data_IF_361705419846
#
_entry.id   IF_361705419846
#
_cell.length_a   1.000
_cell.length_b   1.000
_cell.length_c   1.000
_cell.angle_alpha   90.00
_cell.angle_beta   90.00
_cell.angle_gamma   90.00
#
_symmetry.space_group_name_H-M   'P 1'
#
loop_
_entity.id
_entity.type
_entity.pdbx_description
1 polymer ?
#
# COMPACT_ATOMS: atom_id res chain seq x y z
N UNK A 1 -6.80 -33.22 -6.33
CA UNK A 1 -5.93 -32.51 -4.95
C UNK A 1 -6.92 -32.59 -3.96
N UNK A 2 -8.54 -32.58 -3.99
CA UNK A 2 -9.01 -32.96 -2.90
C UNK A 2 -9.03 -33.93 -2.10
N UNK A 3 -8.40 -34.95 -1.65
CA UNK A 3 -7.66 -35.65 -0.54
C UNK A 3 -6.41 -34.95 -0.15
N UNK A 4 -6.00 -33.98 -0.50
CA UNK A 4 -4.62 -33.18 0.41
C UNK A 4 -5.12 -32.47 1.41
N UNK A 5 -5.80 -32.77 3.02
CA UNK A 5 -6.21 -32.26 3.69
C UNK A 5 -4.90 -31.43 4.36
N UNK A 6 -4.05 -31.53 4.43
CA UNK A 6 -2.41 -31.00 5.28
C UNK A 6 -2.12 -30.02 4.40
N UNK A 7 -2.95 -29.26 2.98
CA UNK A 7 -2.54 -28.71 2.32
C UNK A 7 -2.20 -26.70 2.73
N UNK A 8 -1.45 -26.61 2.69
CA UNK A 8 -1.10 -25.05 3.48
C UNK A 8 -1.33 -24.09 2.47
N UNK A 9 -0.29 -24.50 1.31
CA UNK A 9 -0.27 -23.41 0.28
C UNK A 9 -0.40 -24.20 -0.97
N UNK A 10 -1.30 -23.57 -2.01
CA UNK A 10 -1.50 -23.67 -3.35
C UNK A 10 -1.32 -22.51 -4.38
N UNK A 11 -0.27 -22.95 -4.91
CA UNK A 11 0.32 -21.88 -5.40
C UNK A 11 0.48 -22.95 -6.95
N UNK A 12 -0.62 -21.94 -7.96
CA UNK A 12 -0.95 -22.65 -9.32
C UNK A 12 -0.71 -22.02 -10.67
N UNK A 13 -0.14 -20.60 -10.17
CA UNK A 13 -0.09 -18.96 -11.08
C UNK A 13 1.09 -19.39 -12.58
N UNK A 14 0.40 -18.35 -13.21
CA UNK A 14 1.25 -18.87 -14.61
C UNK A 14 1.27 -19.69 -15.29
N UNK A 15 -0.21 -20.33 -15.22
CA UNK A 15 -0.32 -21.55 -16.24
C UNK A 15 -1.33 -21.45 -17.13
N UNK A 16 -2.05 -22.44 -17.71
CA UNK A 16 -2.91 -22.64 -18.69
C UNK A 16 -4.24 -23.25 -18.29
N UNK A 17 -4.71 -22.93 -17.20
CA UNK A 17 -5.67 -23.49 -16.04
C UNK A 17 -6.68 -22.86 -16.63
N UNK A 18 -7.97 -23.72 -16.59
CA UNK A 18 -9.45 -23.30 -17.24
C UNK A 18 -10.78 -23.80 -16.54
N UNK A 19 -11.90 -23.24 -16.58
CA UNK A 19 -12.76 -23.49 -15.69
C UNK A 19 -13.27 -22.88 -14.61
N UNK A 20 -14.26 -23.45 -14.21
CA UNK A 20 -14.33 -22.77 -12.95
C UNK A 20 -13.25 -23.06 -11.80
N UNK A 21 -13.47 -21.97 -10.73
CA UNK A 21 -12.76 -22.65 -9.39
C UNK A 21 -12.98 -24.06 -8.50
N UNK A 22 -12.79 -24.88 -8.45
CA UNK A 22 -13.40 -26.26 -8.12
C UNK A 22 -13.73 -25.96 -6.18
N UNK A 23 -15.18 -26.44 -6.51
CA UNK A 23 -16.07 -25.70 -4.75
C UNK A 23 -14.77 -26.61 -3.50
N UNK A 24 -14.46 -27.77 -3.73
CA UNK A 24 -13.51 -28.55 -3.14
C UNK A 24 -12.29 -27.37 -2.38
N UNK A 25 -11.66 -26.76 -3.24
CA UNK A 25 -10.51 -25.88 -3.24
C UNK A 25 -11.24 -25.43 -1.53
N UNK A 26 -12.20 -24.35 -1.32
CA UNK A 26 -12.82 -24.04 -0.40
C UNK A 26 -13.12 -25.50 0.85
N UNK A 27 -13.99 -26.23 0.60
CA UNK A 27 -14.18 -27.14 1.02
C UNK A 27 -12.98 -28.05 2.20
N UNK A 28 -11.92 -28.01 1.42
CA UNK A 28 -10.89 -29.44 1.54
C UNK A 28 -9.78 -28.17 1.13
N UNK A 29 -8.93 -27.73 1.93
CA UNK A 29 -8.19 -27.87 2.93
C UNK A 29 -8.37 -26.76 4.01
N UNK A 30 -8.94 -27.41 4.97
CA UNK A 30 -9.39 -26.23 6.18
C UNK A 30 -7.91 -25.36 6.86
N UNK A 31 -6.85 -25.96 6.67
CA UNK A 31 -5.34 -25.01 6.76
C UNK A 31 -4.83 -24.54 5.69
N UNK A 32 -5.50 -24.20 4.47
CA UNK A 32 -5.03 -23.63 3.33
C UNK A 32 -4.91 -22.07 3.52
N UNK A 33 -3.66 -21.51 3.92
CA UNK A 33 -3.72 -19.93 4.05
C UNK A 33 -2.84 -19.55 2.93
N UNK A 34 -2.48 -19.80 1.71
CA UNK A 34 -2.09 -19.04 0.72
C UNK A 34 -2.72 -20.00 -0.68
N UNK A 35 -3.46 -19.06 -1.11
CA UNK A 35 -3.92 -19.59 -2.72
C UNK A 35 -3.59 -18.83 -3.55
N UNK A 36 -2.87 -18.95 -4.81
CA UNK A 36 -2.24 -18.05 -5.58
C UNK A 36 -3.02 -19.04 -6.92
N UNK A 37 -3.89 -18.43 -7.74
CA UNK A 37 -3.92 -19.11 -9.39
C UNK A 37 -3.60 -17.90 -10.34
N UNK A 38 -3.08 -16.96 -10.30
CA UNK A 38 -2.97 -15.45 -10.96
C UNK A 38 -2.68 -16.76 -12.22
N UNK A 39 -3.02 -15.12 -13.15
CA UNK A 39 -2.17 -15.52 -14.75
C UNK A 39 -2.46 -16.87 -14.80
N UNK A 40 -4.40 -16.94 -15.23
CA UNK A 40 -4.63 -18.38 -15.63
C UNK A 40 -5.90 -18.16 -16.28
N UNK A 41 -6.73 -19.26 -16.53
CA UNK A 41 -8.11 -18.82 -17.80
C UNK A 41 -9.36 -19.07 -16.64
N UNK A 42 -9.10 -19.49 -15.44
CA UNK A 42 -10.45 -19.64 -14.22
C UNK A 42 -11.73 -18.83 -14.67
N UNK A 43 -12.70 -19.09 -14.67
CA UNK A 43 -14.09 -17.93 -15.66
C UNK A 43 -14.72 -18.76 -14.06
N UNK A 44 -16.15 -18.20 -14.82
CA UNK A 44 -17.46 -17.73 -13.76
C UNK A 44 -16.94 -17.04 -12.59
N UNK A 45 -17.75 -17.37 -11.60
CA UNK A 45 -17.90 -16.63 -9.96
C UNK A 45 -16.98 -16.93 -9.33
N UNK A 46 -16.38 -16.06 -8.27
CA UNK A 46 -15.68 -16.60 -7.08
C UNK A 46 -16.61 -17.64 -6.18
N UNK A 47 -16.00 -18.71 -6.04
CA UNK A 47 -16.62 -19.82 -5.39
C UNK A 47 -17.18 -19.13 -3.65
N UNK A 48 -18.60 -19.67 -3.34
CA UNK A 48 -18.72 -18.67 -1.63
C UNK A 48 -17.83 -20.03 -0.67
N UNK A 49 -17.91 -21.04 -1.16
CA UNK A 49 -17.13 -22.25 -0.66
C UNK A 49 -15.84 -22.06 0.02
N UNK A 50 -15.13 -20.84 -0.92
CA UNK A 50 -13.75 -20.21 -0.68
C UNK A 50 -13.31 -19.01 0.64
N UNK A 51 -15.25 -18.89 0.96
CA UNK A 51 -15.43 -18.15 2.59
C UNK A 51 -14.93 -19.20 3.63
N UNK A 52 -15.11 -20.28 3.50
CA UNK A 52 -14.99 -21.50 4.93
C UNK A 52 -13.31 -22.01 5.40
N UNK A 53 -12.69 -21.12 4.56
CA UNK A 53 -10.95 -20.97 4.87
C UNK A 53 -10.68 -19.87 5.36
N UNK A 54 -10.90 -20.03 6.80
CA UNK A 54 -10.76 -19.43 7.55
C UNK A 54 -9.09 -19.22 8.33
N UNK A 55 -8.33 -20.06 7.52
CA UNK A 55 -6.85 -19.99 7.74
C UNK A 55 -6.13 -19.26 6.64
N UNK A 56 -6.98 -18.78 5.48
CA UNK A 56 -6.43 -18.76 4.22
C UNK A 56 -6.09 -16.40 4.71
N UNK A 57 -4.96 -16.11 4.01
CA UNK A 57 -4.17 -15.11 4.40
C UNK A 57 -3.88 -14.17 3.47
N UNK A 58 -3.72 -14.96 2.47
CA UNK A 58 -3.43 -14.47 1.06
C UNK A 58 -4.17 -15.20 -0.21
N UNK A 59 -5.03 -14.38 -1.19
CA UNK A 59 -5.93 -14.72 -2.08
C UNK A 59 -5.52 -14.35 -3.06
N UNK A 60 -4.68 -14.58 -4.32
CA UNK A 60 -4.57 -14.32 -5.42
C UNK A 60 -5.30 -14.80 -6.65
N UNK A 61 -6.17 -14.47 -6.90
CA UNK A 61 -6.95 -14.93 -8.47
C UNK A 61 -6.88 -14.09 -9.60
N UNK A 62 -5.88 -12.70 -9.79
CA UNK A 62 -5.31 -11.80 -10.73
C UNK A 62 -5.20 -12.54 -12.00
N UNK A 63 -5.56 -11.34 -12.91
CA UNK A 63 -4.89 -12.09 -14.36
C UNK A 63 -5.54 -13.44 -14.70
N UNK A 64 -7.34 -13.38 -14.80
CA UNK A 64 -7.81 -14.64 -15.31
C UNK A 64 -8.95 -14.00 -15.85
N UNK A 65 -10.37 -15.18 -16.03
CA UNK A 65 -11.89 -14.38 -16.61
C UNK A 65 -13.19 -14.86 -15.51
N UNK A 66 -12.66 -13.96 -14.48
CA UNK A 66 -13.61 -14.46 -13.19
C UNK A 66 -14.45 -13.63 -13.54
N UNK A 67 -16.06 -13.97 -13.31
CA UNK A 67 -17.37 -12.69 -13.67
C UNK A 67 -17.89 -12.65 -12.14
N UNK A 68 -19.20 -12.37 -12.67
CA UNK A 68 -19.96 -12.08 -11.39
C UNK A 68 -19.65 -11.33 -10.04
N UNK A 69 -20.09 -11.23 -9.13
CA UNK A 69 -19.99 -9.74 -7.70
C UNK A 69 -18.82 -10.28 -6.79
N UNK A 70 -18.14 -9.78 -5.91
CA UNK A 70 -17.73 -10.13 -4.70
C UNK A 70 -18.61 -10.72 -3.95
N UNK A 71 -17.93 -11.73 -3.56
CA UNK A 71 -18.65 -12.22 -2.28
C UNK A 71 -18.91 -11.84 -0.67
N UNK A 72 -20.28 -11.55 -0.48
CA UNK A 72 -20.00 -10.50 1.30
C UNK A 72 -19.72 -11.68 2.00
N UNK A 73 -19.73 -13.07 1.72
CA UNK A 73 -18.86 -13.90 3.34
C UNK A 73 -17.15 -13.55 3.40
N UNK A 74 -16.60 -12.94 2.09
CA UNK A 74 -14.70 -12.76 2.52
C UNK A 74 -14.98 -12.03 3.72
N UNK A 75 -15.74 -11.61 4.38
CA UNK A 75 -15.51 -11.19 5.69
C UNK A 75 -15.47 -12.35 6.78
N UNK A 76 -15.35 -13.93 6.56
CA UNK A 76 -15.42 -15.08 7.21
C UNK A 76 -14.28 -15.24 7.00
N UNK A 77 -13.56 -14.52 6.38
CA UNK A 77 -11.78 -15.10 6.50
C UNK A 77 -11.20 -14.80 7.60
N UNK A 78 -11.00 -15.27 8.79
CA UNK A 78 -10.69 -14.79 9.93
C UNK A 78 -9.40 -14.13 10.49
N UNK A 79 -8.24 -15.32 9.44
CA UNK A 79 -7.08 -14.70 9.48
C UNK A 79 -7.11 -13.57 9.02
N UNK A 80 -7.46 -12.84 8.45
CA UNK A 80 -7.79 -11.20 7.91
C UNK A 80 -8.34 -10.28 8.78
N UNK A 81 -9.40 -11.00 9.85
CA UNK A 81 -10.25 -10.10 10.39
C UNK A 81 -9.07 -9.74 11.75
N UNK A 82 -8.15 -10.64 12.34
CA UNK A 82 -7.38 -10.71 13.32
C UNK A 82 -6.43 -9.93 12.58
N UNK A 83 -6.15 -8.67 13.82
CA UNK A 83 -4.93 -7.98 14.08
C UNK A 83 -3.75 -8.83 14.78
N UNK A 84 -3.03 -9.29 14.50
CA UNK A 84 -1.60 -9.91 15.27
C UNK A 84 -0.43 -9.04 15.73
N UNK A 85 -0.42 -9.12 16.98
CA UNK A 85 0.30 -7.92 17.79
C UNK A 85 1.50 -8.80 17.85
N UNK A 86 2.10 -9.98 17.76
CA UNK A 86 2.86 -10.69 17.56
C UNK A 86 2.86 -11.90 16.60
N UNK A 87 3.28 -11.95 14.94
CA UNK A 87 3.17 -12.42 14.22
C UNK A 87 4.54 -13.41 13.79
N UNK A 88 4.58 -14.72 14.30
CA UNK A 88 5.55 -15.35 14.53
C UNK A 88 6.05 -15.23 12.64
N UNK A 89 7.28 -15.29 12.17
CA UNK A 89 7.60 -15.19 11.14
C UNK A 89 7.93 -15.71 10.36
N UNK A 90 7.68 -16.94 10.61
CA UNK A 90 8.05 -18.37 9.75
C UNK A 90 6.48 -19.70 9.84
N UNK A 91 6.65 -19.94 8.65
CA UNK A 91 5.08 -20.84 8.51
C UNK A 91 6.12 -21.88 7.59
N UNK A 92 6.42 -23.20 8.61
CA UNK A 92 7.17 -24.55 8.39
C UNK A 92 5.88 -24.87 7.63
N UNK A 93 5.92 -25.48 5.87
CA UNK A 93 4.73 -25.54 5.15
C UNK A 93 6.04 -27.08 4.35
N UNK A 94 5.51 -27.94 4.44
CA UNK A 94 6.36 -29.59 3.47
C UNK A 94 6.12 -29.72 2.61
N UNK A 95 6.53 -28.64 1.44
CA UNK A 95 6.46 -29.30 0.27
C UNK A 95 6.56 -31.00 -0.50
N UNK A 96 5.80 -31.50 -0.61
CA UNK A 96 6.40 -33.15 -1.25
C UNK A 96 6.60 -32.69 -2.53
N UNK A 97 7.56 -32.51 -2.58
CA UNK A 97 7.45 -32.49 -4.30
C UNK A 97 8.75 -34.01 -4.24
N UNK A 98 8.54 -34.35 -4.59
CA UNK A 98 9.81 -36.02 -5.02
C UNK A 98 10.14 -35.34 -6.41
N UNK A 99 11.61 -34.33 -6.10
CA UNK A 99 12.38 -34.27 -7.41
C UNK A 99 13.19 -35.19 -7.11
N UNK A 100 13.29 -36.54 -8.72
CA UNK A 100 14.62 -37.47 -8.63
C UNK A 100 15.47 -37.69 -7.93
N UNK A 101 16.03 -38.35 -7.12
CA UNK A 101 16.93 -38.48 -6.34
C UNK A 101 17.76 -37.96 -5.68
N UNK A 102 17.78 -36.94 -4.97
CA UNK A 102 18.68 -36.33 -3.73
C UNK A 102 17.71 -35.88 -2.66
N UNK A 103 18.27 -36.84 -1.38
CA UNK A 103 17.28 -36.87 -0.07
C UNK A 103 17.94 -35.38 0.43
N UNK A 104 17.96 -34.06 -0.55
CA UNK A 104 18.44 -32.97 0.36
C UNK A 104 16.88 -32.19 0.96
N UNK A 105 16.99 -32.97 2.32
CA UNK A 105 15.68 -31.66 3.08
C UNK A 105 16.06 -30.42 2.73
N UNK A 106 14.90 -29.75 2.30
CA UNK A 106 14.59 -28.51 1.66
C UNK A 106 14.49 -27.77 3.20
N UNK A 107 15.57 -26.81 3.41
CA UNK A 107 14.64 -25.74 4.50
C UNK A 107 13.46 -25.05 4.08
N UNK A 108 12.81 -25.04 4.91
CA UNK A 108 11.93 -23.85 5.34
C UNK A 108 12.23 -22.58 5.02
N UNK A 109 13.10 -22.30 4.79
CA UNK A 109 13.82 -20.93 4.31
C UNK A 109 14.05 -20.87 3.06
N UNK A 110 13.93 -21.72 2.37
CA UNK A 110 14.27 -21.51 0.37
C UNK A 110 12.66 -20.95 0.02
N UNK A 111 11.53 -21.16 0.19
CA UNK A 111 10.71 -21.03 -0.32
C UNK A 111 10.15 -19.71 -1.01
N UNK A 112 10.44 -19.77 -2.10
CA UNK A 112 10.05 -18.09 -2.57
C UNK A 112 8.69 -17.98 -2.86
N UNK A 113 7.61 -17.23 -2.95
CA UNK A 113 6.26 -16.95 -3.52
C UNK A 113 6.53 -15.74 -4.17
N UNK A 114 6.23 -15.61 -5.30
CA UNK A 114 6.03 -14.69 -5.92
C UNK A 114 4.46 -14.03 -5.52
N UNK A 115 4.26 -12.63 -4.95
CA UNK A 115 3.17 -12.30 -4.87
C UNK A 115 3.41 -10.55 -5.43
N UNK A 116 2.50 -10.07 -6.14
CA UNK A 116 2.31 -8.38 -6.55
C UNK A 116 1.96 -8.00 -5.14
N UNK A 117 2.83 -7.26 -5.26
CA UNK A 117 2.61 -6.15 -3.93
C UNK A 117 3.26 -5.01 -4.35
N UNK A 118 2.62 -3.50 -4.19
CA UNK A 118 2.62 -2.36 -4.45
C UNK A 118 2.95 -2.19 -6.08
N UNK A 119 2.05 -3.34 -6.74
CA UNK A 119 2.46 -3.11 -8.14
C UNK A 119 3.50 -3.71 -8.84
N UNK A 120 4.60 -4.16 -7.94
CA UNK A 120 5.89 -4.95 -8.38
C UNK A 120 5.44 -6.62 -7.92
N UNK A 121 6.51 -7.34 -8.85
CA UNK A 121 6.35 -8.67 -8.60
C UNK A 121 7.26 -8.73 -7.17
N UNK A 122 6.82 -9.22 -5.85
CA UNK A 122 8.23 -9.57 -4.71
C UNK A 122 8.10 -11.14 -4.41
N UNK A 123 9.37 -11.71 -4.50
CA UNK A 123 9.59 -12.37 -3.71
C UNK A 123 9.08 -12.66 -2.26
N UNK A 124 8.65 -13.73 -1.91
CA UNK A 124 8.29 -13.42 -0.28
C UNK A 124 8.89 -14.67 0.13
N UNK A 125 9.60 -14.74 1.29
CA UNK A 125 10.26 -16.18 2.17
C UNK A 125 9.44 -16.34 3.28
N UNK A 126 10.38 -16.06 4.10
CA UNK A 126 9.35 -16.06 5.55
C UNK A 126 8.34 -15.13 6.09
N UNK A 127 8.68 -13.92 5.54
CA UNK A 127 7.93 -12.84 5.82
C UNK A 127 6.39 -13.09 5.12
N UNK A 128 5.82 -14.12 4.82
CA UNK A 128 4.72 -14.33 4.37
C UNK A 128 3.58 -14.61 4.90
N UNK A 129 3.65 -14.75 6.31
CA UNK A 129 2.73 -14.46 7.50
C UNK A 129 2.35 -13.62 7.80
N UNK A 130 3.10 -12.66 7.56
CA UNK A 130 2.74 -10.89 7.76
C UNK A 130 1.77 -10.25 6.51
N UNK A 131 1.68 -11.11 5.31
CA UNK A 131 0.94 -10.29 4.38
C UNK A 131 -0.34 -10.70 4.60
N UNK A 132 -1.24 -9.88 4.64
CA UNK A 132 -2.59 -10.03 4.63
C UNK A 132 -3.31 -9.65 3.71
N UNK A 133 -3.33 -10.52 2.32
CA UNK A 133 -3.46 -9.58 1.27
C UNK A 133 -4.45 -10.78 0.08
N UNK A 134 -5.58 -9.04 0.04
CA UNK A 134 -6.31 -10.24 -1.46
C UNK A 134 -6.51 -9.35 -2.78
N UNK A 135 -5.63 -10.49 -3.70
CA UNK A 135 -5.61 -9.18 -5.05
C UNK A 135 -6.80 -10.33 -5.87
N UNK A 136 -7.95 -9.45 -6.96
CA UNK A 136 -8.57 -9.64 -7.55
C UNK A 136 -8.44 -8.91 -9.10
N UNK A 137 -7.68 -8.64 -9.35
CA UNK A 137 -7.23 -7.93 -10.39
C UNK A 137 -7.17 -8.48 -11.71
N UNK A 138 -7.90 -7.21 -12.66
CA UNK A 138 -7.69 -8.30 -14.21
C UNK A 138 -8.48 -9.17 -14.02
N UNK A 139 -9.25 -9.23 -13.63
CA UNK A 139 -11.12 -9.68 -14.34
C UNK A 139 -11.77 -9.20 -15.08
N UNK A 140 -13.57 -10.18 -14.54
CA UNK A 140 -14.55 -9.36 -15.10
C UNK A 140 -15.63 -9.03 -13.80
N UNK A 141 -15.14 -8.91 -12.88
CA UNK A 141 -15.96 -8.71 -11.48
C UNK A 141 -17.06 -7.50 -11.62
N UNK A 142 -18.37 -7.74 -11.19
CA UNK A 142 -18.99 -6.50 -11.70
C UNK A 142 -19.75 -6.31 -10.32
N UNK A 143 -20.96 -5.61 -10.29
CA UNK A 143 -20.98 -4.96 -8.98
C UNK A 143 -20.83 -4.51 -8.09
N UNK A 144 -20.79 -3.97 -7.01
CA UNK A 144 -20.80 -3.21 -5.93
C UNK A 144 -19.30 -4.04 -4.83
N UNK A 145 -18.63 -3.29 -4.23
CA UNK A 145 -17.90 -3.66 -3.21
C UNK A 145 -18.60 -3.94 -1.96
N UNK A 146 -18.54 -5.36 -1.17
CA UNK A 146 -19.24 -5.34 -0.67
C UNK A 146 -18.92 -4.81 0.99
N UNK A 147 -19.81 -4.21 1.56
CA UNK A 147 -19.44 -3.44 2.19
C UNK A 147 -18.60 -4.01 3.78
N UNK A 148 -19.02 -5.30 3.66
CA UNK A 148 -18.47 -6.59 4.59
C UNK A 148 -16.64 -6.53 4.13
N UNK A 149 -15.88 -5.90 3.70
CA UNK A 149 -14.39 -6.27 2.89
C UNK A 149 -14.30 -4.90 3.98
N UNK A 150 -14.87 -4.41 4.88
CA UNK A 150 -14.51 -3.49 5.61
C UNK A 150 -14.09 -3.98 7.08
N UNK A 151 -14.79 -5.19 7.40
CA UNK A 151 -14.57 -6.30 8.67
C UNK A 151 -12.99 -7.01 8.52
N UNK A 152 -12.53 -7.02 7.31
CA UNK A 152 -10.62 -7.73 7.20
C UNK A 152 -9.70 -6.56 7.99
N UNK A 153 -10.12 -6.48 9.14
CA UNK A 153 -9.11 -4.74 9.80
C UNK A 153 -7.72 -5.52 10.03
N UNK A 154 -7.54 -6.67 9.69
CA UNK A 154 -5.72 -6.95 9.76
C UNK A 154 -5.16 -6.98 8.18
N UNK A 155 -6.17 -6.91 6.79
CA UNK A 155 -5.72 -7.03 5.46
C UNK A 155 -4.54 -5.79 5.57
N UNK A 156 -3.48 -6.00 4.74
CA UNK A 156 -2.88 -5.12 4.19
C UNK A 156 -2.94 -4.93 3.23
N UNK A 157 -2.81 -5.31 2.06
CA UNK A 157 -3.36 -5.27 0.79
C UNK A 157 -4.58 -5.38 0.21
N UNK A 158 -4.80 -4.75 -0.27
CA UNK A 158 -6.44 -4.53 -1.38
C UNK A 158 -6.06 -4.32 -2.57
N UNK A 159 -6.00 -5.26 -3.96
CA UNK A 159 -5.84 -4.76 -5.40
C UNK A 159 -7.41 -5.37 -6.11
N UNK A 160 -8.73 -4.75 -6.36
CA UNK A 160 -9.24 -4.64 -7.07
C UNK A 160 -9.22 -4.28 -8.87
N UNK A 161 -8.42 -3.75 -8.81
CA UNK A 161 -8.08 -3.35 -10.28
C UNK A 161 -8.39 -3.56 -11.57
N UNK A 162 -8.86 -3.10 -12.65
CA UNK A 162 -9.03 -3.61 -14.01
C UNK A 162 -10.50 -4.68 -14.01
N UNK A 163 -11.48 -4.30 -13.15
CA UNK A 163 -12.31 -5.31 -13.04
C UNK A 163 -14.11 -4.48 -13.75
N UNK A 164 -15.11 -4.65 -13.78
CA UNK A 164 -16.02 -3.94 -14.14
C UNK A 164 -17.05 -3.07 -12.34
N UNK A 165 -16.25 -3.08 -11.91
CA UNK A 165 -17.32 -2.78 -10.06
C UNK A 165 -17.76 -1.46 -10.60
N UNK A 166 -18.69 -1.39 -10.24
CA UNK A 166 -19.78 -0.41 -9.64
C UNK A 166 -20.46 0.03 -8.57
N UNK A 167 -20.80 1.34 -8.39
CA UNK A 167 -21.56 2.21 -6.83
C UNK A 167 -20.10 2.45 -6.37
N UNK A 168 -20.62 3.00 -4.89
CA UNK A 168 -19.38 3.46 -4.10
C UNK A 168 -18.35 2.90 -3.45
N UNK A 169 -16.74 3.71 -3.41
CA UNK A 169 -15.91 2.78 -2.23
C UNK A 169 -16.76 2.73 -0.60
N UNK A 170 -17.16 1.89 -0.24
CA UNK A 170 -17.49 1.56 1.15
C UNK A 170 -17.37 2.78 2.21
N UNK A 171 -18.31 3.46 2.48
CA UNK A 171 -17.82 4.41 3.45
C UNK A 171 -17.02 4.05 4.80
N UNK A 172 -17.09 3.14 5.22
CA UNK A 172 -16.27 2.45 5.95
C UNK A 172 -14.56 1.34 5.71
N UNK A 173 -14.50 2.16 4.41
CA UNK A 173 -13.52 1.41 4.35
C UNK A 173 -11.84 2.02 5.06
N UNK A 174 -12.04 2.90 5.59
CA UNK A 174 -11.08 3.37 6.71
C UNK A 174 -10.73 2.47 8.20
N UNK A 175 -11.96 1.87 8.28
CA UNK A 175 -11.51 0.77 9.15
C UNK A 175 -10.39 -0.63 9.13
N UNK A 176 -9.36 -0.65 7.86
CA UNK A 176 -8.84 -1.30 7.44
C UNK A 176 -7.64 -0.44 7.91
N UNK A 177 -7.43 -0.27 9.14
CA UNK A 177 -6.25 0.23 9.67
C UNK A 177 -4.96 0.08 9.19
N UNK A 178 -4.75 -1.06 8.70
CA UNK A 178 -3.10 -1.84 8.86
C UNK A 178 -3.00 -1.47 7.08
N UNK A 179 -4.02 -1.60 6.33
CA UNK A 179 -4.21 -1.64 4.89
C UNK A 179 -2.75 -0.59 4.46
N UNK A 180 -1.51 -1.01 3.59
CA UNK A 180 -0.86 -0.34 3.18
C UNK A 180 -0.75 -0.27 2.06
N UNK A 181 -1.52 -0.84 0.84
CA UNK A 181 -1.65 -1.04 -0.63
C UNK A 181 -3.45 -1.09 -0.61
N UNK A 182 -3.97 -0.08 -1.48
CA UNK A 182 -4.94 0.02 -2.10
C UNK A 182 -5.40 0.17 -3.34
N UNK A 183 -5.61 -0.55 -4.43
CA UNK A 183 -5.73 -0.22 -6.18
C UNK A 183 -7.17 -0.51 -6.13
N UNK A 184 -7.74 0.41 -6.96
CA UNK A 184 -9.19 0.52 -7.04
C UNK A 184 -9.00 1.21 -8.91
N UNK A 185 -8.16 1.53 -9.09
CA UNK A 185 -8.21 1.53 -10.47
C UNK A 185 -8.37 1.18 -11.62
N UNK A 186 -9.21 1.56 -12.45
CA UNK A 186 -10.06 1.13 -13.76
C UNK A 186 -10.91 0.34 -13.63
N UNK A 187 -12.09 0.50 -12.85
CA UNK A 187 -13.05 0.45 -12.55
C UNK A 187 -14.62 1.45 -13.28
N UNK A 188 -15.97 0.95 -12.74
CA UNK A 188 -17.01 1.73 -13.06
C UNK A 188 -17.39 2.29 -11.21
N UNK A 189 -16.24 2.58 -10.19
CA UNK A 189 -16.96 2.89 -9.03
C UNK A 189 -17.27 4.42 -9.33
N UNK A 190 -18.15 5.06 -8.52
CA UNK A 190 -18.86 6.14 -8.70
C UNK A 190 -19.15 7.24 -6.79
N UNK A 191 -19.48 8.24 -6.85
CA UNK A 191 -19.23 9.09 -5.59
C UNK A 191 -18.20 9.46 -5.23
N UNK A 192 -18.58 9.79 -3.91
CA UNK A 192 -16.96 10.83 -3.37
C UNK A 192 -16.08 9.42 -3.08
N UNK A 193 -14.75 9.90 -2.78
CA UNK A 193 -13.90 9.18 -1.63
C UNK A 193 -14.26 9.63 -0.59
N UNK A 194 -14.53 8.50 0.04
CA UNK A 194 -14.64 8.81 1.82
C UNK A 194 -13.87 9.37 2.45
N UNK A 195 -14.70 10.34 3.35
CA UNK A 195 -13.39 10.77 4.38
C UNK A 195 -12.93 9.64 4.97
N UNK A 196 -12.88 8.56 5.54
CA UNK A 196 -12.57 7.75 6.47
C UNK A 196 -11.30 6.86 5.85
N UNK A 197 -11.25 7.34 4.04
CA UNK A 197 -10.09 6.45 3.49
C UNK A 197 -8.70 7.64 4.06
N UNK A 198 -8.90 8.48 4.19
CA UNK A 198 -7.87 9.62 5.19
C UNK A 198 -7.00 9.54 5.93
N UNK A 199 -8.09 8.51 7.09
CA UNK A 199 -7.54 7.94 8.29
C UNK A 199 -6.97 7.09 8.56
N UNK A 200 -6.69 5.96 7.73
CA UNK A 200 -5.88 5.01 7.64
C UNK A 200 -4.62 5.60 7.40
N UNK A 201 -3.58 5.26 7.90
CA UNK A 201 -2.26 5.89 8.70
C UNK A 201 -1.04 5.32 8.27
N UNK A 202 -1.53 4.10 7.80
CA UNK A 202 -0.18 2.68 6.89
C UNK A 202 -0.58 2.97 5.32
N UNK A 203 -1.21 4.06 5.16
CA UNK A 203 -1.10 3.60 3.30
C UNK A 203 0.22 4.26 2.59
N UNK A 204 0.72 3.12 1.46
CA UNK A 204 2.27 4.01 1.33
C UNK A 204 1.51 3.58 -0.80
N UNK A 205 0.38 2.93 -0.80
CA UNK A 205 0.13 3.00 -2.17
C UNK A 205 -1.18 2.93 -2.12
N UNK A 206 -1.67 4.03 -2.88
CA UNK A 206 -3.25 4.29 -3.52
C UNK A 206 -3.68 4.67 -4.62
N UNK A 207 -4.35 3.91 -5.55
CA UNK A 207 -4.60 4.12 -6.95
C UNK A 207 -6.01 3.99 -6.82
N UNK A 208 -6.95 5.59 -7.72
CA UNK A 208 -8.25 5.17 -7.64
C UNK A 208 -8.70 5.68 -8.98
N UNK A 209 -7.51 5.98 -9.67
CA UNK A 209 -7.72 6.45 -11.11
C UNK A 209 -8.81 5.90 -12.04
N UNK A 210 -9.16 6.28 -13.55
CA UNK A 210 -9.91 5.71 -14.15
C UNK A 210 -10.94 5.32 -13.78
N UNK A 211 -12.15 5.72 -13.22
CA UNK A 211 -13.56 5.61 -12.25
C UNK A 211 -14.56 6.76 -12.95
N UNK A 212 -15.27 6.48 -11.99
CA UNK A 212 -16.42 7.78 -12.26
C UNK A 212 -16.74 8.37 -10.37
N UNK A 213 -15.66 8.55 -10.26
CA UNK A 213 -15.33 9.04 -8.96
C UNK A 213 -15.61 10.89 -9.07
N UNK A 214 -16.10 11.25 -7.99
CA UNK A 214 -16.98 12.72 -8.02
C UNK A 214 -16.47 13.27 -6.51
N UNK A 215 -16.42 14.97 -6.59
CA UNK A 215 -16.46 15.61 -6.00
C UNK A 215 -14.88 15.95 -5.28
N UNK A 216 -14.99 16.20 -3.90
CA UNK A 216 -13.60 16.22 -3.20
C UNK A 216 -12.75 15.58 -2.73
N UNK A 217 -11.54 15.27 -3.40
CA UNK A 217 -11.12 14.39 -3.13
C UNK A 217 -9.97 15.02 -1.36
N UNK A 218 -11.38 14.07 -0.22
CA UNK A 218 -11.18 14.15 1.20
C UNK A 218 -9.49 14.92 1.69
N UNK A 219 -9.32 15.91 2.68
CA UNK A 219 -8.35 16.28 3.16
C UNK A 219 -8.46 15.19 4.29
N UNK A 220 -6.85 14.84 4.53
CA UNK A 220 -6.64 13.33 5.10
C UNK A 220 -5.19 13.39 5.69
N UNK A 221 -4.60 12.36 6.24
CA UNK A 221 -2.92 12.75 6.58
C UNK A 221 -2.43 12.66 5.47
N UNK A 222 -2.53 11.47 4.60
CA UNK A 222 -1.56 11.26 3.39
C UNK A 222 -2.37 11.47 2.08
N UNK A 223 -3.35 11.29 1.86
CA UNK A 223 -3.99 11.55 0.37
C UNK A 223 -3.71 12.37 -0.17
N UNK A 224 -3.39 13.63 0.00
CA UNK A 224 -2.77 14.79 -0.74
C UNK A 224 -1.40 14.72 -0.96
N UNK A 225 -0.66 13.62 -0.76
CA UNK A 225 0.76 13.13 -0.96
C UNK A 225 1.04 12.52 -1.68
N UNK A 226 -0.20 11.81 -2.21
CA UNK A 226 0.10 11.13 -3.50
C UNK A 226 0.27 11.60 -4.63
N UNK A 227 0.92 11.04 -5.75
CA UNK A 227 0.66 11.65 -7.08
C UNK A 227 -0.48 11.71 -7.80
N UNK A 228 -0.96 13.47 -8.50
CA UNK A 228 -2.10 13.40 -9.19
C UNK A 228 -2.55 12.13 -10.12
N UNK A 229 -1.40 11.26 -10.58
CA UNK A 229 -1.94 10.16 -11.41
C UNK A 229 -2.59 8.94 -10.40
N UNK A 230 -2.49 9.01 -9.31
CA UNK A 230 -3.28 7.60 -8.00
C UNK A 230 -4.76 8.50 -8.61
N UNK A 231 -5.09 9.57 -9.11
CA UNK A 231 -6.55 10.16 -9.20
C UNK A 231 -7.09 10.09 -10.39
N UNK A 232 -6.49 10.77 -11.36
CA UNK A 232 -6.55 10.73 -12.93
C UNK A 232 -7.60 9.54 -14.00
N UNK A 233 -8.61 10.60 -14.35
CA UNK A 233 -9.18 9.83 -15.15
C UNK A 233 -10.70 9.23 -14.04
N UNK A 234 -10.57 10.83 -13.30
CA UNK A 234 -11.79 10.60 -12.49
C UNK A 234 -12.66 12.44 -13.11
N UNK A 235 -13.94 12.37 -13.98
CA UNK A 235 -13.82 13.50 -14.50
C UNK A 235 -14.00 14.61 -13.44
N UNK A 236 -15.39 13.34 -12.68
CA UNK A 236 -15.65 15.06 -11.26
C UNK A 236 -15.24 14.99 -10.47
N UNK A 237 -13.89 14.43 -10.10
CA UNK A 237 -13.06 14.77 -8.67
C UNK A 237 -12.22 16.01 -9.06
N UNK A 238 -12.47 16.56 -7.83
CA UNK A 238 -11.64 17.70 -7.64
C UNK A 238 -10.95 18.23 -6.59
N UNK A 239 -9.84 19.49 -6.49
CA UNK A 239 -9.13 19.28 -5.29
C UNK A 239 -7.54 18.66 -5.12
N UNK A 240 -6.83 19.04 -4.12
CA UNK A 240 -5.57 18.72 -4.31
C UNK A 240 -5.39 17.17 -4.10
N UNK A 241 -4.48 16.08 -4.94
CA UNK A 241 -3.39 16.65 -5.88
C UNK A 241 -4.00 16.71 -7.16
N UNK A 242 -5.30 16.74 -7.87
CA UNK A 242 -5.58 17.37 -9.28
C UNK A 242 -5.48 18.79 -9.59
N UNK A 243 -4.76 19.35 -10.92
CA UNK A 243 -5.64 20.74 -10.79
C UNK A 243 -6.50 21.27 -11.16
N UNK A 244 -7.55 20.18 -11.02
CA UNK A 244 -8.89 20.59 -10.84
C UNK A 244 -9.23 21.27 -9.75
N UNK A 245 -9.79 22.45 -9.70
CA UNK A 245 -10.29 23.04 -8.64
C UNK A 245 -11.53 23.04 -8.44
N UNK A 246 -12.27 23.01 -6.93
CA UNK A 246 -13.64 22.46 -6.74
C UNK A 246 -14.30 23.34 -6.69
N UNK A 247 -16.01 23.52 -7.49
CA UNK A 247 -17.15 24.38 -7.75
C UNK A 247 -16.93 24.64 -5.92
N UNK A 248 -17.35 26.26 -6.46
CA UNK A 248 -17.42 26.73 -4.72
C UNK A 248 -16.32 27.14 -3.97
N UNK A 249 -14.80 26.97 -4.50
CA UNK A 249 -14.05 27.02 -3.70
C UNK A 249 -13.64 28.42 -3.88
N UNK A 250 -14.38 29.19 -5.27
CA UNK A 250 -14.35 30.81 -5.30
C UNK A 250 -14.14 31.20 -3.61
N UNK A 251 -12.70 31.17 -3.21
CA UNK A 251 -11.81 32.80 -2.40
C UNK A 251 -12.33 33.91 -2.72
N UNK A 252 -13.10 34.07 -1.78
CA UNK A 252 -12.83 35.88 -1.23
C UNK A 252 -11.91 36.28 -1.73
N UNK A 253 -11.35 36.61 -2.69
CA UNK A 253 -10.46 37.64 -3.10
C UNK A 253 -11.16 38.53 -4.15
N UNK A 254 -11.27 39.58 -3.41
CA UNK A 254 -11.77 40.64 -5.06
C UNK A 254 -10.43 41.07 -5.26
N UNK A 255 -10.59 40.62 -6.60
CA UNK A 255 -9.75 41.62 -7.77
C UNK A 255 -10.52 42.84 -7.77
N UNK A 256 -9.65 43.63 -7.49
CA UNK A 256 -10.14 45.39 -7.87
C UNK A 256 -10.76 45.11 -9.67
N UNK A 257 -12.05 46.07 -10.10
CA UNK A 257 -12.21 45.52 -11.01
C UNK A 257 -11.19 46.04 -12.24
N UNK A 258 -10.70 45.49 -13.15
CA UNK A 258 -10.18 45.80 -14.11
C UNK A 258 -11.30 46.93 -14.97
N UNK A 259 -10.17 48.15 -14.95
CA UNK A 259 -10.52 49.49 -16.20
C UNK A 259 -9.99 48.97 -17.34
N UNK A 260 -10.72 48.83 -18.64
CA UNK A 260 -9.91 48.67 -20.07
C UNK A 260 -9.36 49.92 -20.14
N UNK A 261 -8.27 50.19 -20.35
CA UNK A 261 -7.45 51.24 -21.11
C UNK A 261 -6.63 50.69 -22.19
N UNK A 262 -6.34 51.91 -23.18
CA UNK A 262 -4.94 50.85 -24.25
C UNK A 262 -3.69 51.47 -24.31
N UNK A 263 -3.22 50.83 -24.98
CA UNK A 263 -2.03 51.30 -24.66
C UNK A 263 -1.39 52.41 -25.80
N UNK A 264 -0.31 53.13 -24.88
CA UNK A 264 0.61 54.51 -25.66
C UNK A 264 1.57 54.65 -24.69
N UNK A 265 2.71 54.30 -25.39
CA UNK A 265 4.44 54.27 -25.60
C UNK A 265 4.86 55.41 -24.32
N UNK A 266 6.23 55.08 -24.05
CA UNK A 266 6.57 56.36 -23.60
C UNK A 266 7.92 55.70 -21.82
N UNK A 267 8.85 55.18 -21.69
CA UNK A 267 10.42 55.40 -21.56
C UNK A 267 10.53 55.59 -19.92
N UNK A 268 10.98 54.81 -19.46
CA UNK A 268 12.10 55.36 -18.50
C UNK A 268 11.78 55.09 -16.97
N UNK A 269 12.65 54.45 -15.79
CA UNK A 269 12.82 54.60 -14.48
C UNK A 269 12.48 53.71 -13.81
N UNK A 270 12.95 52.22 -13.59
CA UNK A 270 13.42 52.26 -12.01
C UNK A 270 13.16 52.83 -10.56
N UNK A 271 11.94 51.72 -9.83
CA UNK A 271 12.42 51.83 -8.49
C UNK A 271 11.32 50.86 -7.80
N UNK A 272 11.37 49.49 -7.76
CA UNK A 272 11.67 49.11 -6.21
C UNK A 272 10.09 49.11 -5.22
N UNK A 273 9.87 48.10 -4.94
CA UNK A 273 8.95 47.52 -3.84
C UNK A 273 9.18 46.11 -3.27
N UNK A 274 9.92 45.55 -2.78
CA UNK A 274 9.98 45.05 -2.01
C UNK A 274 9.69 43.61 -1.47
N UNK A 275 9.83 42.19 -2.27
CA UNK A 275 9.79 41.41 -0.86
C UNK A 275 11.24 40.89 -0.85
N UNK A 276 11.70 41.18 0.66
CA UNK A 276 13.06 41.05 0.63
C UNK A 276 13.78 40.55 1.88
N UNK A 277 13.04 39.40 1.58
CA UNK A 277 13.99 38.36 2.76
C UNK A 277 13.50 36.56 1.65
N UNK A 278 13.35 36.52 0.36
CA UNK A 278 12.76 34.84 -0.24
C UNK A 278 14.08 34.41 -1.36
N UNK A 279 14.59 35.27 -1.85
CA UNK A 279 15.72 34.79 -2.92
C UNK A 279 16.91 34.89 -2.33
N UNK A 280 17.22 35.88 -1.29
CA UNK A 280 18.60 35.74 -1.06
C UNK A 280 19.18 34.88 0.35
N UNK A 281 18.14 34.81 1.65
CA UNK A 281 18.41 34.01 2.49
C UNK A 281 18.11 32.40 2.17
N UNK A 282 17.36 31.74 1.11
CA UNK A 282 17.66 30.54 0.53
C UNK A 282 18.65 30.01 -0.45
N UNK A 283 18.96 31.30 -1.25
CA UNK A 283 20.50 30.83 -1.63
C UNK A 283 21.44 30.73 -0.42
N UNK A 284 21.30 31.50 0.27
CA UNK A 284 22.74 31.36 1.51
C UNK A 284 22.71 30.18 2.34
N UNK A 285 21.61 29.93 2.50
CA UNK A 285 20.96 28.30 3.19
C UNK A 285 21.57 27.05 2.23
N UNK A 286 21.41 27.41 0.55
CA UNK A 286 21.50 25.72 -0.03
C UNK A 286 23.22 26.25 0.08
N UNK A 287 23.72 27.33 0.06
CA UNK A 287 25.25 27.27 0.07
C UNK A 287 25.76 27.14 1.05
N UNK A 288 25.26 27.60 2.06
CA UNK A 288 25.91 27.10 3.41
C UNK A 288 25.57 25.48 3.40
N UNK A 289 24.42 24.54 3.17
CA UNK A 289 24.46 23.37 3.52
C UNK A 289 25.54 22.29 2.49
N UNK A 290 26.17 22.88 1.23
CA UNK A 290 26.58 22.50 0.14
C UNK A 290 28.16 22.73 0.57
N UNK A 291 28.46 23.66 1.25
CA UNK A 291 29.53 24.13 1.65
C UNK A 291 30.42 23.10 3.16
N UNK A 292 29.17 22.89 4.25
CA UNK A 292 28.97 22.70 5.23
C UNK A 292 29.38 20.79 5.12
N UNK A 293 28.28 20.53 4.22
CA UNK A 293 28.49 18.95 3.50
C UNK A 293 29.67 18.50 3.15
N UNK A 294 29.90 18.97 2.16
CA UNK A 294 31.08 18.97 1.20
C UNK A 294 32.72 19.39 1.94
N UNK A 295 32.51 20.13 3.00
CA UNK A 295 33.43 20.23 3.83
C UNK A 295 34.04 19.18 4.96
N UNK A 296 32.81 18.72 5.71
CA UNK A 296 32.64 17.79 5.98
C UNK A 296 32.90 16.21 5.85
N UNK A 297 32.27 15.91 4.46
CA UNK A 297 32.46 14.78 4.11
C UNK A 297 33.76 14.45 3.02
N UNK A 298 34.49 15.81 2.52
CA UNK A 298 35.57 16.04 2.03
C UNK A 298 36.76 15.93 3.36
N UNK A 299 36.45 16.39 4.44
CA UNK A 299 37.66 16.21 5.21
C UNK A 299 37.46 15.04 5.64
N UNK A 300 36.58 13.77 5.81
CA UNK A 300 36.55 12.53 5.85
C UNK A 300 37.17 11.62 5.33
N UNK A 301 37.00 12.39 3.77
CA UNK A 301 37.46 11.23 2.52
C UNK A 301 38.62 11.20 2.38
N UNK A 302 39.33 12.34 2.98
CA UNK A 302 40.97 12.62 2.62
C UNK A 302 42.00 12.67 3.34
N UNK A 303 41.41 12.45 5.22
CA UNK A 303 42.16 12.39 5.87
C UNK A 303 42.01 11.24 7.16
N UNK A 304 42.82 9.77 6.52
CA UNK A 304 42.56 9.15 7.66
C UNK A 304 42.80 8.88 9.27
N UNK A 305 43.09 10.35 9.86
CA UNK A 305 43.25 10.13 11.13
C UNK A 305 41.84 10.58 11.34
N UNK A 306 41.22 11.79 10.78
CA UNK A 306 39.99 12.19 11.11
C UNK A 306 38.70 11.24 10.76
N UNK A 307 38.64 10.59 9.81
CA UNK A 307 38.21 9.37 9.37
C UNK A 307 38.18 8.73 11.00
N UNK A 308 38.47 8.46 11.37
CA UNK A 308 39.05 7.52 12.74
C UNK A 308 38.66 8.03 14.11
N UNK A 309 39.02 9.28 14.29
CA UNK A 309 38.06 10.08 15.33
C UNK A 309 36.28 10.26 15.32
N UNK A 310 36.39 10.65 13.56
CA UNK A 310 34.58 10.48 13.85
C UNK A 310 33.66 9.04 14.38
N UNK A 311 34.44 8.22 13.59
CA UNK A 311 33.86 6.86 13.71
C UNK A 311 33.60 6.68 15.31
N UNK A 312 35.23 7.14 15.85
CA UNK A 312 35.25 6.71 17.42
C UNK A 312 34.11 7.41 18.24
N UNK A 313 33.67 8.97 17.82
CA UNK A 313 32.70 9.96 18.57
C UNK A 313 31.44 9.35 18.24
N UNK A 314 31.22 8.34 16.97
CA UNK A 314 29.78 7.76 16.77
C UNK A 314 29.72 6.85 17.28
N UNK A 315 30.40 5.88 17.30
CA UNK A 315 31.00 4.43 18.47
C UNK A 315 30.18 4.84 20.03
N UNK A 316 31.28 5.91 20.39
CA UNK A 316 31.09 6.25 22.09
C UNK A 316 29.44 6.65 21.93
N UNK A 317 29.11 7.86 20.83
CA UNK A 317 27.48 8.21 21.75
C UNK A 317 26.62 6.88 21.50
N UNK A 318 26.71 5.86 20.39
CA UNK A 318 25.51 4.98 20.30
C UNK A 318 25.82 3.84 21.72
N UNK A 319 27.66 3.71 22.20
CA UNK A 319 27.38 2.91 23.51
C UNK A 319 26.65 3.70 24.67
N UNK A 320 26.80 4.94 24.78
CA UNK A 320 25.98 6.19 25.76
C UNK A 320 24.77 5.57 25.63
N UNK A 321 24.08 5.59 24.33
CA UNK A 321 22.58 5.84 23.76
C UNK A 321 22.24 4.10 24.50
N UNK A 322 22.53 3.12 24.03
CA UNK A 322 23.20 1.88 24.39
C UNK A 322 22.45 1.32 25.92
N UNK A 323 23.48 2.43 26.50
CA UNK A 323 23.21 1.96 28.25
C UNK A 323 22.57 3.17 28.72
N UNK A 324 21.82 4.16 28.18
CA UNK A 324 20.41 5.01 28.68
C UNK A 324 19.48 4.12 28.58
N UNK A 325 19.35 3.35 27.34
CA UNK A 325 18.07 3.09 26.92
C UNK A 325 17.84 1.74 27.78
N UNK A 326 19.01 0.56 28.29
CA UNK A 326 19.51 -0.35 29.05
C UNK A 326 18.52 -0.46 30.62
N UNK A 327 19.44 0.86 31.05
CA UNK A 327 19.11 1.83 32.57
C UNK A 327 17.34 2.03 32.52
N UNK A 328 16.84 2.65 31.46
CA UNK A 328 15.37 2.64 31.26
C UNK A 328 14.82 1.36 31.28
N UNK A 329 15.10 0.69 30.52
CA UNK A 329 14.19 -0.38 30.34
C UNK A 329 14.33 -1.60 31.84
N UNK A 330 15.41 -1.14 32.31
CA UNK A 330 15.45 -1.76 33.43
C UNK A 330 14.55 -1.19 34.76
N UNK A 331 14.51 -0.23 34.69
CA UNK A 331 14.01 0.42 35.67
C UNK A 331 12.29 0.69 35.33
N UNK A 332 11.96 -0.11 33.89
CA UNK A 332 10.53 0.03 33.74
C UNK A 332 10.27 -1.66 34.28
N UNK A 333 11.27 -2.63 33.73
CA UNK A 333 11.04 -3.91 34.40
C UNK A 333 10.58 -4.06 36.10
N UNK A 334 11.54 -3.02 36.85
CA UNK A 334 11.28 -2.99 38.26
C UNK A 334 10.19 -2.28 39.30
N UNK A 335 9.67 -1.51 37.97
CA UNK A 335 7.76 -1.00 38.22
C UNK A 335 6.61 -1.71 37.75
N UNK A 336 7.00 -2.97 36.97
CA UNK A 336 5.68 -3.99 36.53
C UNK A 336 5.92 -5.01 37.23
N UNK A 337 6.84 -5.74 38.01
CA UNK A 337 7.63 -6.97 38.44
C UNK A 337 7.31 -6.11 40.22
N UNK A 338 6.91 -4.97 40.74
CA UNK A 338 6.63 -5.35 42.31
C UNK A 338 5.18 -4.76 42.50
#
# INVERSE_FOLDING_TARGET
>A
MKNCSNLVALHMGHNNLFGPIPDWVGENPKQLAILVLRSNHFNASVPTSLCRLQSLQLLDLSLNHISGTLPKCLSNLTKMVVHEQNPSASISYSIAGKSHGIDEAFSPDDEIIDVVWKGKVTEFRSTLKLVKSIDLSSNMLNGEVPTEITLLVGLVSLNLSRNNLMGQIPLRIGNLANLDSLDLSNNHLSGSIPQSLGLIHGISVLNVSNNNLSGKIPKGTQLQSFNASAYVGNPELCGDPLPNSCPGEETTHRSPPRFSEKEEDGASNREETNTIFGGEFYASMVIGYAVGFLGVVGTILFSRSCRFAYFKVLQDVANWAYVVAAIHKAKFVRRIGG
#
